data_IF_146467875346
#
_entry.id   IF_146467875346
#
_cell.length_a   1.000
_cell.length_b   1.000
_cell.length_c   1.000
_cell.angle_alpha   90.00
_cell.angle_beta   90.00
_cell.angle_gamma   90.00
#
_symmetry.space_group_name_H-M   'P 1'
#
loop_
_entity.id
_entity.type
_entity.pdbx_description
1 polymer ?
#
# COMPACT_ATOMS: atom_id res chain seq x y z
N UNK A 1 -40.84 -9.94 11.23
CA UNK A 1 -39.89 -9.29 10.19
C UNK A 1 -39.65 -10.25 9.15
N UNK A 2 -40.14 -9.25 8.07
CA UNK A 2 -40.16 -9.68 6.88
C UNK A 2 -39.01 -10.29 6.29
N UNK A 3 -39.57 -12.00 6.06
CA UNK A 3 -38.25 -12.79 5.38
C UNK A 3 -37.67 -12.32 3.86
N UNK A 4 -38.89 -11.56 3.20
CA UNK A 4 -38.37 -11.24 2.29
C UNK A 4 -37.15 -9.80 1.93
N UNK A 5 -37.44 -9.32 3.57
CA UNK A 5 -36.18 -7.85 3.39
C UNK A 5 -35.02 -8.46 3.67
N UNK A 6 -34.58 -9.63 4.65
CA UNK A 6 -33.64 -10.69 4.43
C UNK A 6 -33.10 -11.07 3.55
N UNK A 7 -33.63 -11.53 2.42
CA UNK A 7 -33.20 -11.83 1.76
C UNK A 7 -32.41 -11.02 1.05
N UNK A 8 -33.33 -10.16 0.62
CA UNK A 8 -32.66 -8.64 -0.26
C UNK A 8 -31.39 -8.51 0.31
N UNK A 9 -31.70 -7.91 1.16
CA UNK A 9 -30.15 -7.60 2.18
C UNK A 9 -28.85 -8.38 2.43
N UNK A 10 -29.07 -9.52 2.70
CA UNK A 10 -27.86 -10.64 2.47
C UNK A 10 -27.80 -10.69 0.47
N UNK A 11 -28.40 -10.32 -0.19
CA UNK A 11 -28.49 -10.91 -1.80
C UNK A 11 -26.99 -9.09 -1.95
N UNK A 12 -27.68 -8.10 -1.48
CA UNK A 12 -27.17 -6.76 -1.64
C UNK A 12 -26.07 -6.98 -0.86
N UNK A 13 -25.65 -7.58 -0.06
CA UNK A 13 -24.21 -7.70 0.46
C UNK A 13 -23.74 -8.84 -0.25
N UNK A 14 -24.24 -9.83 -0.44
CA UNK A 14 -23.07 -10.86 -1.04
C UNK A 14 -22.65 -10.02 -3.09
N UNK A 15 -23.65 -9.12 -3.49
CA UNK A 15 -22.77 -8.22 -4.64
C UNK A 15 -22.23 -7.53 -4.23
N UNK A 16 -21.96 -6.25 -3.33
CA UNK A 16 -21.42 -5.60 -2.95
C UNK A 16 -19.64 -6.25 -2.63
N UNK A 17 -19.70 -7.54 -1.70
CA UNK A 17 -18.36 -8.53 -1.78
C UNK A 17 -18.06 -8.87 -2.46
N UNK A 18 -18.43 -9.28 -3.61
CA UNK A 18 -18.37 -9.69 -4.88
C UNK A 18 -17.42 -8.62 -5.93
N UNK A 19 -17.85 -7.36 -5.79
CA UNK A 19 -17.58 -5.77 -6.79
C UNK A 19 -16.15 -5.87 -6.08
N UNK A 20 -16.24 -5.68 -4.85
CA UNK A 20 -14.82 -5.66 -3.84
C UNK A 20 -13.75 -6.29 -4.14
N UNK A 21 -14.11 -7.91 -4.21
CA UNK A 21 -13.31 -8.66 -4.44
C UNK A 21 -12.89 -8.83 -6.19
N UNK A 22 -13.60 -8.50 -7.13
CA UNK A 22 -13.12 -7.92 -8.27
C UNK A 22 -12.13 -7.26 -8.72
N UNK A 23 -12.24 -6.03 -7.85
CA UNK A 23 -11.65 -4.43 -8.00
C UNK A 23 -10.48 -4.96 -7.44
N UNK A 24 -10.10 -5.91 -6.46
CA UNK A 24 -9.06 -6.17 -5.81
C UNK A 24 -8.55 -6.62 -6.54
N UNK A 25 -8.93 -7.77 -6.98
CA UNK A 25 -8.51 -8.96 -8.18
C UNK A 25 -7.63 -7.85 -9.59
N UNK A 26 -8.53 -7.14 -9.88
CA UNK A 26 -8.09 -6.38 -11.19
C UNK A 26 -6.94 -5.44 -10.44
N UNK A 27 -7.23 -5.16 -9.40
CA UNK A 27 -5.52 -4.04 -8.59
C UNK A 27 -4.76 -4.82 -8.15
N UNK A 28 -4.14 -6.14 -8.23
CA UNK A 28 -3.39 -6.96 -8.05
C UNK A 28 -2.67 -7.72 -9.28
N UNK A 29 -3.57 -7.62 -10.07
CA UNK A 29 -3.42 -8.15 -11.54
C UNK A 29 -2.58 -6.82 -12.22
N UNK A 30 -2.96 -5.97 -12.29
CA UNK A 30 -2.39 -4.50 -12.35
C UNK A 30 -0.81 -3.80 -11.76
N UNK A 31 -0.95 -4.49 -10.38
CA UNK A 31 0.53 -4.23 -9.20
C UNK A 31 1.62 -5.03 -10.62
N UNK A 32 1.12 -6.17 -11.27
CA UNK A 32 2.26 -7.09 -11.50
C UNK A 32 2.92 -6.57 -12.89
N UNK A 33 2.31 -5.42 -13.56
CA UNK A 33 2.43 -5.11 -14.59
C UNK A 33 3.30 -3.15 -14.38
N UNK A 34 2.96 -2.76 -12.96
CA UNK A 34 2.92 -1.66 -12.74
C UNK A 34 4.50 -1.74 -12.11
N UNK A 35 5.46 -2.31 -12.06
CA UNK A 35 6.83 -1.66 -12.02
C UNK A 35 7.31 -0.41 -13.17
N UNK A 36 6.49 0.91 -12.95
CA UNK A 36 6.71 1.68 -13.43
C UNK A 36 7.73 2.62 -12.70
N UNK A 37 9.52 2.50 -13.28
CA UNK A 37 10.00 3.22 -12.69
C UNK A 37 10.01 4.93 -12.78
N UNK A 38 9.58 5.05 -11.14
CA UNK A 38 9.98 6.50 -10.93
C UNK A 38 11.12 7.37 -11.59
N UNK A 39 10.96 8.55 -11.90
CA UNK A 39 11.49 9.11 -12.48
C UNK A 39 12.94 9.77 -11.60
N UNK A 40 12.98 8.77 -10.64
CA UNK A 40 14.66 9.22 -9.85
C UNK A 40 15.34 8.32 -9.92
N UNK A 41 16.18 8.49 -11.19
CA UNK A 41 16.85 7.42 -11.49
C UNK A 41 18.36 8.22 -11.24
N UNK A 42 18.56 9.58 -11.13
CA UNK A 42 19.64 10.30 -11.02
C UNK A 42 20.07 10.41 -9.48
N UNK A 43 19.32 9.67 -7.98
CA UNK A 43 19.41 10.53 -7.47
C UNK A 43 19.74 9.22 -6.44
N UNK A 44 21.45 8.97 -6.36
CA UNK A 44 22.59 8.43 -4.80
C UNK A 44 22.00 6.74 -4.65
N UNK A 45 23.48 6.03 -4.06
CA UNK A 45 23.43 5.25 -3.01
C UNK A 45 22.52 5.10 -2.06
N UNK A 46 22.61 6.37 -1.38
CA UNK A 46 21.76 6.70 0.19
C UNK A 46 19.92 5.75 -0.22
N UNK A 47 19.38 5.90 -1.50
CA UNK A 47 18.62 5.97 -1.37
C UNK A 47 18.15 4.30 -1.65
N UNK A 48 19.45 3.60 -2.17
CA UNK A 48 19.27 2.33 -2.80
C UNK A 48 18.98 1.55 -1.31
N UNK A 49 20.10 2.15 -0.29
CA UNK A 49 20.03 1.54 1.19
C UNK A 49 18.43 1.70 1.75
N UNK A 50 17.66 2.79 1.29
CA UNK A 50 16.88 3.05 2.19
C UNK A 50 15.45 2.09 1.60
N UNK A 51 15.65 1.89 0.10
CA UNK A 51 14.65 1.07 -0.62
C UNK A 51 15.14 -0.53 0.10
N UNK A 52 16.28 -1.01 0.32
CA UNK A 52 16.67 -2.39 0.89
C UNK A 52 15.74 -2.61 2.27
N UNK A 53 16.19 -1.40 2.87
CA UNK A 53 15.11 -1.64 4.00
C UNK A 53 13.97 -1.43 4.33
N UNK A 54 13.66 -0.42 3.77
CA UNK A 54 11.91 -0.58 3.36
C UNK A 54 11.51 -2.08 3.08
N UNK A 55 12.19 -2.48 2.03
CA UNK A 55 11.69 -4.00 1.54
C UNK A 55 11.96 -4.71 2.15
N UNK A 56 12.80 -5.03 3.14
CA UNK A 56 13.16 -5.95 4.37
C UNK A 56 11.61 -5.77 5.22
N UNK A 57 11.51 -4.13 6.08
CA UNK A 57 10.29 -4.03 6.35
C UNK A 57 9.13 -4.39 6.02
N UNK A 58 8.92 -4.51 4.87
CA UNK A 58 7.38 -4.92 4.19
C UNK A 58 7.48 -6.90 4.08
N UNK A 59 9.02 -7.53 4.28
CA UNK A 59 8.65 -8.76 3.98
C UNK A 59 8.28 -9.12 5.46
N UNK A 60 8.74 -8.73 6.42
CA UNK A 60 8.56 -8.85 7.91
C UNK A 60 7.13 -8.49 8.70
N UNK A 61 6.23 -7.72 7.55
CA UNK A 61 5.12 -7.72 8.17
C UNK A 61 4.85 -7.05 9.49
N UNK A 62 3.61 -7.39 10.19
CA UNK A 62 3.12 -7.02 11.35
C UNK A 62 4.34 -6.78 11.82
N UNK A 63 5.83 -7.47 12.61
CA UNK A 63 6.51 -7.60 13.44
C UNK A 63 7.53 -5.93 12.98
N UNK A 64 7.22 -5.34 11.61
CA UNK A 64 8.09 -4.46 11.64
C UNK A 64 7.12 -3.32 12.31
N UNK A 65 5.94 -3.26 12.44
CA UNK A 65 5.45 -2.17 13.16
C UNK A 65 5.83 -1.55 14.62
N UNK A 66 6.33 -2.79 15.09
CA UNK A 66 7.26 -2.56 16.35
C UNK A 66 8.56 -2.53 16.40
N UNK A 67 9.40 -2.42 15.54
CA UNK A 67 10.61 -2.43 14.96
C UNK A 67 10.82 -0.97 14.80
N UNK A 68 11.75 -0.20 15.78
CA UNK A 68 12.59 0.96 16.20
C UNK A 68 13.38 1.19 14.40
N UNK A 69 14.14 0.73 13.82
CA UNK A 69 14.65 0.78 12.80
C UNK A 69 13.74 0.77 11.44
N UNK A 70 12.39 -0.09 11.37
CA UNK A 70 11.47 -0.14 10.38
C UNK A 70 10.79 1.37 10.64
N UNK A 71 10.26 1.68 11.89
CA UNK A 71 9.55 3.28 11.90
C UNK A 71 10.48 4.34 11.62
N UNK A 72 11.59 4.40 12.04
CA UNK A 72 12.54 5.33 11.35
C UNK A 72 12.91 5.49 9.87
N UNK A 73 12.85 4.24 8.96
CA UNK A 73 12.40 3.99 7.33
C UNK A 73 11.29 4.71 6.91
N UNK A 74 10.80 3.83 7.15
CA UNK A 74 9.85 4.50 7.05
C UNK A 74 9.15 6.25 7.34
N UNK A 75 9.07 6.76 8.48
CA UNK A 75 9.52 8.43 8.64
C UNK A 75 10.54 9.25 7.61
N UNK A 76 11.48 8.50 7.75
CA UNK A 76 12.87 9.00 6.47
C UNK A 76 12.08 9.02 4.81
N UNK A 77 11.14 7.81 4.42
CA UNK A 77 10.37 7.82 3.47
C UNK A 77 9.13 8.90 3.19
N UNK A 78 9.03 9.06 4.25
CA UNK A 78 7.54 10.14 4.50
C UNK A 78 7.97 11.51 4.51
N UNK A 79 9.16 11.77 4.87
CA UNK A 79 9.74 12.63 4.74
C UNK A 79 10.18 13.53 3.39
N UNK A 80 10.67 12.43 2.48
CA UNK A 80 11.50 12.80 1.20
C UNK A 80 9.70 12.84 0.52
N UNK A 81 9.43 12.24 0.21
CA UNK A 81 7.98 12.57 -0.39
C UNK A 81 6.72 13.65 0.08
N UNK A 82 6.45 13.80 0.76
CA UNK A 82 5.58 14.44 1.97
C UNK A 82 6.06 15.53 2.44
N UNK A 83 7.14 15.95 2.92
CA UNK A 83 7.64 17.41 3.07
C UNK A 83 7.59 18.19 2.05
N UNK A 84 7.01 19.50 2.47
CA UNK A 84 6.71 20.81 1.10
C UNK A 84 8.29 20.86 0.83
N UNK A 85 8.81 20.89 -0.45
CA UNK A 85 9.76 21.26 -0.85
C UNK A 85 9.69 22.85 -0.01
N UNK A 86 10.80 23.38 1.14
CA UNK A 86 10.68 24.91 1.57
C UNK A 86 10.94 25.32 0.91
N UNK A 87 10.08 25.86 0.43
CA UNK A 87 10.12 27.48 -1.01
C UNK A 87 10.96 28.58 -0.44
N UNK A 88 12.40 28.56 -0.77
CA UNK A 88 13.08 29.70 -0.69
C UNK A 88 12.97 29.93 -2.12
#
# INVERSE_FOLDING_TARGET
>A
MDGKMFARLAAVIAIAVAVTAAAIHLAREGSSTAARPSPAAAEAPRTDQLRETLRRCQQMGEPATRDPQCLAAWDENRRRFLSPAAGN
#
